data_IF_233498180685
#
_entry.id   IF_233498180685
#
_cell.length_a   1.000
_cell.length_b   1.000
_cell.length_c   1.000
_cell.angle_alpha   90.00
_cell.angle_beta   90.00
_cell.angle_gamma   90.00
#
_symmetry.space_group_name_H-M   'P 1'
#
loop_
_entity.id
_entity.type
_entity.pdbx_description
1 polymer ?
#
# COMPACT_ATOMS: atom_id res chain seq x y z
N UNK A 1 9.13 -36.34 -6.54
CA UNK A 1 7.92 -36.50 -7.00
C UNK A 1 8.12 -36.04 -8.12
N UNK A 2 8.15 -36.67 -10.05
CA UNK A 2 8.01 -35.81 -10.81
C UNK A 2 6.68 -35.17 -11.17
N UNK A 3 6.77 -33.77 -11.35
CA UNK A 3 6.01 -33.02 -11.94
C UNK A 3 5.21 -33.05 -13.30
N UNK A 4 4.49 -33.51 -12.59
CA UNK A 4 3.55 -34.42 -14.26
C UNK A 4 3.24 -32.59 -14.92
N UNK A 5 3.61 -32.24 -16.01
CA UNK A 5 3.51 -31.04 -17.27
C UNK A 5 2.13 -30.98 -17.85
N UNK A 6 1.67 -30.05 -17.56
CA UNK A 6 0.55 -29.59 -18.42
C UNK A 6 1.11 -29.78 -19.78
N UNK A 7 0.03 -29.73 -21.02
CA UNK A 7 0.13 -29.10 -22.17
C UNK A 7 0.24 -27.56 -22.05
N UNK A 8 -0.31 -27.18 -21.08
CA UNK A 8 -0.27 -25.36 -20.91
C UNK A 8 0.83 -25.26 -20.36
N UNK A 9 1.26 -26.01 -19.24
CA UNK A 9 3.00 -25.73 -19.08
C UNK A 9 4.10 -25.36 -20.15
N UNK A 10 4.03 -26.35 -20.93
CA UNK A 10 4.94 -26.90 -22.04
C UNK A 10 4.85 -25.30 -22.82
N UNK A 11 4.01 -25.03 -23.45
CA UNK A 11 3.28 -23.93 -23.90
C UNK A 11 3.59 -22.61 -23.70
N UNK A 12 3.39 -22.69 -22.20
CA UNK A 12 4.25 -21.46 -21.93
C UNK A 12 5.53 -21.25 -21.62
N UNK A 13 6.11 -22.31 -21.57
CA UNK A 13 7.93 -22.31 -21.16
C UNK A 13 8.66 -22.09 -22.79
N UNK A 14 7.47 -22.24 -23.77
CA UNK A 14 8.13 -22.32 -25.09
C UNK A 14 7.70 -20.90 -25.94
N UNK A 15 7.40 -20.05 -25.02
CA UNK A 15 6.77 -19.26 -25.33
C UNK A 15 7.45 -18.20 -25.58
N UNK A 16 7.93 -17.52 -27.26
CA UNK A 16 9.09 -16.38 -27.49
C UNK A 16 8.81 -14.99 -26.48
N UNK A 17 8.09 -14.91 -25.89
CA UNK A 17 7.60 -13.24 -24.98
C UNK A 17 7.07 -13.29 -23.64
N UNK A 18 8.12 -12.56 -22.79
CA UNK A 18 7.51 -12.88 -21.67
C UNK A 18 6.72 -11.29 -21.56
N UNK A 19 5.61 -11.22 -20.67
CA UNK A 19 4.95 -9.91 -20.53
C UNK A 19 5.46 -9.19 -19.62
N UNK A 20 4.85 -7.64 -19.74
CA UNK A 20 4.93 -6.94 -18.42
C UNK A 20 4.72 -7.73 -17.16
N UNK A 21 3.82 -8.13 -17.09
CA UNK A 21 2.91 -8.55 -16.27
C UNK A 21 4.09 -9.67 -15.38
N UNK A 22 4.00 -10.39 -16.10
CA UNK A 22 5.12 -11.84 -15.69
C UNK A 22 6.17 -11.44 -15.19
N UNK A 23 6.85 -10.53 -15.81
CA UNK A 23 7.86 -9.46 -15.20
C UNK A 23 7.58 -9.10 -13.67
N UNK A 24 6.75 -8.40 -13.93
CA UNK A 24 6.74 -7.81 -12.34
C UNK A 24 5.66 -8.73 -11.40
N UNK A 25 5.22 -9.65 -11.58
CA UNK A 25 5.06 -11.11 -10.73
C UNK A 25 6.13 -12.02 -10.16
N UNK A 26 7.39 -12.01 -11.19
CA UNK A 26 8.27 -12.93 -10.68
C UNK A 26 9.37 -12.08 -10.21
N UNK A 27 9.19 -10.91 -10.10
CA UNK A 27 10.12 -9.71 -9.21
C UNK A 27 9.59 -9.27 -7.96
N UNK A 28 8.48 -9.41 -7.70
CA UNK A 28 7.50 -9.13 -6.02
C UNK A 28 7.55 -10.67 -5.91
N UNK A 29 7.75 -11.61 -6.60
CA UNK A 29 7.55 -13.09 -6.30
C UNK A 29 8.91 -13.28 -5.39
N UNK A 30 9.84 -12.97 -5.78
CA UNK A 30 11.29 -13.08 -4.93
C UNK A 30 11.60 -11.73 -4.37
N UNK A 31 10.84 -10.81 -4.02
CA UNK A 31 11.23 -9.70 -2.96
C UNK A 31 10.89 -9.91 -1.60
N UNK A 32 9.38 -10.60 -1.85
CA UNK A 32 8.19 -10.71 -0.58
C UNK A 32 8.46 -11.75 0.29
N UNK A 33 8.93 -11.74 1.70
CA UNK A 33 9.51 -12.07 2.43
C UNK A 33 8.21 -13.35 2.77
N UNK A 34 7.72 -14.02 1.99
CA UNK A 34 6.70 -14.93 2.43
C UNK A 34 6.92 -15.91 3.58
N UNK A 35 7.82 -16.22 3.86
CA UNK A 35 8.08 -16.90 5.16
C UNK A 35 7.62 -16.26 6.53
N UNK A 36 7.99 -15.39 6.48
CA UNK A 36 7.95 -14.24 7.37
C UNK A 36 6.28 -14.13 7.63
N UNK A 37 5.75 -13.15 6.04
CA UNK A 37 4.43 -13.28 6.06
C UNK A 37 3.77 -14.40 6.51
N UNK A 38 3.58 -15.37 6.69
CA UNK A 38 3.10 -16.53 6.51
C UNK A 38 2.60 -17.09 7.93
N UNK A 39 3.90 -17.08 8.73
CA UNK A 39 3.97 -17.25 10.26
C UNK A 39 2.89 -16.14 10.52
N UNK A 40 3.22 -15.23 10.48
CA UNK A 40 1.91 -14.42 11.07
C UNK A 40 0.42 -14.33 10.95
N UNK A 41 -0.03 -15.32 9.93
CA UNK A 41 -1.52 -15.01 9.52
C UNK A 41 -1.49 -16.49 9.90
N UNK A 42 -0.66 -17.54 9.87
CA UNK A 42 -1.09 -19.21 10.11
C UNK A 42 -1.76 -19.52 12.14
N UNK A 43 -1.20 -18.69 12.87
CA UNK A 43 -1.83 -18.55 13.82
C UNK A 43 -3.51 -18.14 14.13
N UNK A 44 -4.05 -17.69 12.76
CA UNK A 44 -5.51 -17.44 12.39
C UNK A 44 -6.02 -18.13 11.63
N UNK A 45 -5.11 -19.12 11.02
CA UNK A 45 -5.95 -19.51 9.46
C UNK A 45 -6.48 -20.93 10.01
N UNK A 46 -7.61 -21.00 8.98
CA UNK A 46 -8.02 -22.43 9.80
C UNK A 46 -7.23 -23.21 9.42
N UNK A 47 -7.43 -24.43 10.47
CA UNK A 47 -6.56 -25.61 10.31
C UNK A 47 -7.58 -26.68 9.59
N UNK A 48 -7.34 -27.80 9.24
CA UNK A 48 -7.96 -29.45 8.46
C UNK A 48 -8.59 -29.90 9.63
N UNK A 49 -9.49 -30.04 9.66
CA UNK A 49 -11.30 -30.31 10.28
C UNK A 49 -11.86 -31.74 9.63
N UNK A 50 -12.88 -32.08 9.97
CA UNK A 50 -13.75 -33.12 9.58
C UNK A 50 -14.53 -32.32 8.50
N UNK A 51 -14.40 -31.28 8.12
CA UNK A 51 -14.98 -30.37 6.22
C UNK A 51 -14.36 -30.25 5.62
N UNK A 52 -14.65 -29.57 4.90
CA UNK A 52 -14.49 -29.12 3.84
C UNK A 52 -12.49 -28.32 4.07
N UNK A 53 -11.35 -29.08 3.22
CA UNK A 53 -10.00 -28.54 3.91
C UNK A 53 -9.99 -27.17 3.62
N UNK A 54 -9.34 -26.47 4.50
CA UNK A 54 -8.79 -24.84 3.98
C UNK A 54 -8.20 -25.29 2.39
N UNK A 55 -8.01 -24.16 1.68
CA UNK A 55 -6.83 -24.21 0.63
C UNK A 55 -5.90 -23.76 0.86
N UNK A 56 -4.66 -23.71 0.61
CA UNK A 56 -3.07 -23.90 1.10
C UNK A 56 -3.07 -21.89 1.62
N UNK A 57 -2.71 -21.87 2.60
CA UNK A 57 -2.88 -20.21 3.12
C UNK A 57 -2.14 -19.49 1.98
N UNK A 58 -0.88 -19.68 1.80
CA UNK A 58 0.48 -19.13 0.40
C UNK A 58 -0.25 -18.66 -0.59
N UNK A 59 -1.76 -19.77 -1.20
CA UNK A 59 -2.42 -19.46 -2.40
C UNK A 59 -3.35 -18.48 -1.99
N UNK A 60 -4.20 -18.71 -0.71
CA UNK A 60 -4.79 -17.33 -0.68
C UNK A 60 -3.78 -16.00 -0.47
N UNK A 61 -3.12 -15.69 0.62
CA UNK A 61 -2.20 -14.96 0.19
C UNK A 61 -1.96 -14.05 -1.11
N UNK A 62 -1.47 -15.05 -1.78
CA UNK A 62 -0.64 -14.44 -3.16
C UNK A 62 -1.99 -14.05 -3.95
N UNK A 63 -3.29 -14.71 -3.89
CA UNK A 63 -4.48 -14.04 -4.56
C UNK A 63 -5.15 -12.71 -4.27
N UNK A 64 -4.64 -12.82 -2.89
CA UNK A 64 -4.87 -11.20 -2.12
C UNK A 64 -4.42 -9.89 -2.33
N UNK A 65 -2.90 -10.46 -3.09
CA UNK A 65 -2.12 -9.87 -2.90
C UNK A 65 -1.70 -9.37 -4.66
N UNK A 66 -2.58 -10.21 -5.71
CA UNK A 66 -2.87 -10.03 -7.05
C UNK A 66 -4.56 -8.89 -6.97
N UNK A 67 -5.28 -9.17 -6.01
CA UNK A 67 -6.10 -8.29 -5.67
C UNK A 67 -6.02 -6.60 -5.52
N UNK A 68 -4.89 -6.57 -4.95
CA UNK A 68 -4.19 -4.98 -4.52
C UNK A 68 -3.31 -4.82 -5.59
N UNK A 69 -3.03 -5.54 -6.64
CA UNK A 69 -1.33 -5.19 -7.47
C UNK A 69 -2.67 -4.39 -9.33
N UNK A 70 -4.16 -5.12 -9.04
CA UNK A 70 -4.35 -4.71 -10.17
C UNK A 70 -6.00 -4.61 -9.76
N UNK A 71 -6.39 -4.30 -8.77
CA UNK A 71 -7.28 -3.86 -8.71
C UNK A 71 -8.13 -4.48 -8.94
N UNK A 72 -8.62 -5.58 -8.23
CA UNK A 72 -9.43 -6.87 -8.76
C UNK A 72 -10.75 -6.87 -7.50
N UNK A 73 -12.18 -7.24 -7.83
CA UNK A 73 -12.87 -7.97 -6.63
C UNK A 73 -12.39 -8.71 -6.43
N UNK A 74 -13.36 -9.53 -5.02
CA UNK A 74 -13.31 -11.00 -5.25
C UNK A 74 -13.81 -11.57 -6.11
N UNK A 75 -15.12 -11.58 -7.05
CA UNK A 75 -15.32 -12.29 -8.40
C UNK A 75 -14.06 -11.79 -9.62
N UNK A 76 -13.41 -10.70 -9.59
CA UNK A 76 -12.46 -10.75 -10.57
C UNK A 76 -11.00 -11.45 -10.55
N UNK A 77 -11.00 -11.63 -8.81
CA UNK A 77 -10.01 -12.22 -8.67
C UNK A 77 -10.02 -13.92 -9.15
N UNK A 78 -11.19 -14.39 -8.73
CA UNK A 78 -12.06 -15.59 -9.16
C UNK A 78 -11.12 -15.75 -10.61
N UNK A 79 -12.03 -15.23 -11.58
CA UNK A 79 -11.76 -14.89 -13.02
C UNK A 79 -10.95 -14.83 -13.42
N UNK A 80 -9.71 -14.01 -12.49
CA UNK A 80 -8.57 -13.60 -13.20
C UNK A 80 -7.64 -14.84 -12.93
N UNK A 81 -8.02 -15.65 -11.90
CA UNK A 81 -7.21 -17.11 -11.96
C UNK A 81 -7.60 -18.04 -12.91
N UNK A 82 -8.77 -18.01 -13.81
CA UNK A 82 -9.04 -18.51 -14.39
C UNK A 82 -8.56 -18.07 -16.01
N UNK A 83 -8.62 -16.93 -16.38
CA UNK A 83 -8.73 -16.28 -17.59
C UNK A 83 -6.96 -16.52 -17.81
N UNK A 84 -6.19 -15.88 -16.29
CA UNK A 84 -4.30 -15.20 -16.86
C UNK A 84 -3.54 -16.30 -16.09
N UNK A 85 -2.82 -17.02 -16.85
CA UNK A 85 -2.10 -18.07 -16.84
C UNK A 85 -1.05 -17.65 -15.64
N UNK A 86 -0.73 -15.75 -16.19
CA UNK A 86 0.66 -15.28 -15.51
C UNK A 86 0.02 -15.48 -13.67
N UNK A 87 -1.13 -15.13 -13.95
CA UNK A 87 -1.44 -14.64 -12.40
C UNK A 87 -1.66 -15.66 -11.67
N UNK A 88 -2.19 -16.94 -12.52
CA UNK A 88 -2.66 -18.52 -11.80
C UNK A 88 -1.01 -19.02 -11.37
N UNK A 89 -0.28 -18.71 -12.00
CA UNK A 89 1.07 -19.17 -12.08
C UNK A 89 1.85 -18.81 -10.62
N UNK A 90 1.42 -17.07 -10.56
CA UNK A 90 1.85 -16.84 -9.30
C UNK A 90 1.02 -16.96 -8.08
N UNK A 91 -0.24 -17.24 -8.54
CA UNK A 91 -0.99 -17.75 -7.36
C UNK A 91 -0.76 -19.16 -6.56
N UNK A 92 -0.17 -19.83 -7.33
CA UNK A 92 0.64 -21.24 -7.46
C UNK A 92 -0.65 -22.28 -7.70
N UNK A 93 -1.93 -22.27 -8.56
CA UNK A 93 -2.73 -22.76 -8.84
C UNK A 93 -2.82 -23.53 -9.98
N UNK A 94 -2.93 -24.62 -10.15
CA UNK A 94 -3.09 -25.40 -11.23
C UNK A 94 -3.94 -25.98 -11.94
N UNK A 95 -4.77 -25.65 -12.86
CA UNK A 95 -5.99 -25.84 -13.24
C UNK A 95 -6.32 -27.62 -13.64
N UNK A 96 -6.98 -28.35 -12.93
CA UNK A 96 -7.08 -29.48 -12.92
C UNK A 96 -7.03 -30.08 -11.97
N UNK A 97 -5.62 -29.82 -11.06
CA UNK A 97 -5.43 -30.60 -9.56
C UNK A 97 -5.71 -29.77 -8.39
N UNK A 98 -5.90 -28.48 -8.64
CA UNK A 98 -6.17 -27.49 -7.64
C UNK A 98 -7.63 -26.75 -7.54
N UNK A 99 -8.14 -27.11 -6.30
CA UNK A 99 -9.20 -26.28 -6.45
C UNK A 99 -9.15 -24.56 -6.86
N UNK A 100 -9.61 -23.72 -7.64
CA UNK A 100 -9.67 -22.42 -7.42
C UNK A 100 -10.56 -21.74 -6.38
N UNK A 101 -9.99 -20.76 -5.45
CA UNK A 101 -10.81 -20.29 -4.92
C UNK A 101 -12.32 -19.72 -5.08
N UNK A 102 -13.15 -19.56 -4.86
CA UNK A 102 -14.28 -18.71 -5.13
C UNK A 102 -14.51 -17.61 -4.57
N UNK A 103 -15.30 -16.49 -5.01
CA UNK A 103 -15.37 -14.97 -4.61
C UNK A 103 -15.66 -15.25 -2.91
N UNK A 104 -16.56 -16.10 -2.59
CA UNK A 104 -16.77 -16.25 -1.27
C UNK A 104 -15.68 -16.81 -0.16
N UNK A 105 -14.93 -17.43 -0.54
CA UNK A 105 -13.87 -18.24 0.39
C UNK A 105 -12.49 -16.84 -0.16
N UNK A 106 -12.36 -16.39 -1.15
CA UNK A 106 -11.63 -14.95 -1.11
C UNK A 106 -12.11 -13.75 -0.29
N UNK A 107 -13.37 -13.23 -0.60
CA UNK A 107 -13.99 -12.35 0.89
C UNK A 107 -13.62 -13.00 2.57
N UNK A 108 -13.81 -14.22 2.46
CA UNK A 108 -13.56 -14.69 4.04
C UNK A 108 -12.04 -14.42 4.39
N UNK A 109 -11.30 -14.78 3.60
CA UNK A 109 -9.46 -14.75 3.73
C UNK A 109 -9.72 -13.19 3.65
N UNK A 110 -10.04 -12.03 3.23
CA UNK A 110 -9.94 -11.21 3.50
C UNK A 110 -10.83 -10.17 4.91
N UNK A 111 -11.57 -10.87 5.25
CA UNK A 111 -12.37 -10.50 6.66
C UNK A 111 -11.49 -10.87 7.52
N UNK A 112 -10.69 -12.10 7.43
CA UNK A 112 -9.58 -13.26 8.26
C UNK A 112 -9.06 -11.89 8.73
N UNK A 113 -8.17 -10.97 7.64
CA UNK A 113 -6.72 -10.38 8.18
C UNK A 113 -7.39 -9.12 8.53
N UNK A 114 -8.38 -8.72 8.13
CA UNK A 114 -9.32 -7.74 8.94
C UNK A 114 -9.64 -7.40 10.07
N UNK A 115 -10.34 -8.67 10.73
CA UNK A 115 -10.91 -8.97 11.81
C UNK A 115 -9.47 -9.46 12.90
N UNK A 116 -8.35 -9.66 12.28
CA UNK A 116 -7.11 -10.09 13.23
C UNK A 116 -6.60 -8.89 13.41
N UNK A 117 -6.71 -7.54 12.25
CA UNK A 117 -5.40 -6.77 11.99
C UNK A 117 -4.00 -7.54 11.29
N UNK A 118 -4.22 -8.78 10.54
CA UNK A 118 -2.91 -8.68 10.12
C UNK A 118 -2.55 -7.85 9.10
N UNK A 119 -3.49 -7.39 8.22
CA UNK A 119 -2.57 -6.22 7.31
C UNK A 119 -1.73 -5.16 8.47
N UNK A 120 -2.00 -4.94 9.06
CA UNK A 120 -1.13 -3.86 9.77
C UNK A 120 0.37 -4.57 10.41
N UNK A 121 0.07 -5.45 10.56
CA UNK A 121 1.06 -6.79 11.05
C UNK A 121 2.05 -6.89 9.74
N UNK A 122 1.14 -7.19 8.90
CA UNK A 122 2.26 -7.39 7.28
C UNK A 122 3.11 -6.18 6.78
N UNK A 123 1.84 -4.86 7.12
CA UNK A 123 2.93 -4.03 6.70
C UNK A 123 3.98 -3.62 7.70
N UNK A 124 3.51 -3.55 9.21
CA UNK A 124 4.98 -3.52 9.88
C UNK A 124 6.11 -4.60 9.94
N UNK A 125 5.98 -6.16 9.91
CA UNK A 125 6.90 -7.16 9.40
C UNK A 125 7.57 -6.53 7.95
N UNK A 126 6.83 -5.97 6.88
CA UNK A 126 7.92 -5.34 5.80
C UNK A 126 8.75 -4.01 6.04
N UNK A 127 7.95 -3.27 7.38
CA UNK A 127 8.43 -2.41 7.12
C UNK A 127 10.41 -2.55 8.36
N UNK A 128 9.92 -3.55 9.29
CA UNK A 128 11.12 -4.09 9.76
C UNK A 128 12.12 -4.55 9.00
N UNK A 129 12.10 -5.55 8.14
CA UNK A 129 12.60 -6.16 7.03
C UNK A 129 13.64 -5.30 6.10
N UNK A 130 12.27 -3.85 5.58
CA UNK A 130 13.11 -2.99 4.97
C UNK A 130 14.53 -1.90 6.24
N UNK A 131 14.06 -2.20 7.70
CA UNK A 131 15.09 -1.36 8.50
C UNK A 131 16.52 -2.19 8.75
N UNK A 132 16.00 -4.05 9.05
CA UNK A 132 17.30 -4.89 8.78
C UNK A 132 18.10 -4.46 7.92
N UNK A 133 17.56 -4.27 6.51
CA UNK A 133 18.55 -4.22 5.06
C UNK A 133 18.50 -2.67 5.13
N UNK A 134 18.66 -1.84 6.18
CA UNK A 134 18.72 -0.61 6.29
C UNK A 134 18.60 0.50 4.44
N UNK A 135 17.48 -0.56 4.24
CA UNK A 135 16.63 0.79 3.11
C UNK A 135 15.84 1.04 3.91
N UNK A 136 15.21 1.47 4.93
CA UNK A 136 14.31 2.22 5.17
C UNK A 136 15.42 3.44 6.27
N UNK A 137 15.43 4.57 6.52
CA UNK A 137 16.27 5.53 6.99
C UNK A 137 14.98 6.24 7.95
N UNK A 138 15.80 6.40 9.28
CA UNK A 138 15.01 6.78 10.25
C UNK A 138 15.84 7.98 10.81
N UNK A 139 16.52 8.63 9.81
CA UNK A 139 16.96 10.52 10.33
C UNK A 139 15.92 11.34 9.77
N UNK A 140 14.93 11.38 9.38
CA UNK A 140 13.69 12.08 8.74
C UNK A 140 12.77 11.64 8.20
N UNK A 141 11.44 12.22 8.40
CA UNK A 141 10.07 12.04 7.90
C UNK A 141 9.31 12.86 7.02
N UNK A 142 9.31 12.74 5.54
CA UNK A 142 8.28 13.52 5.04
C UNK A 142 6.78 12.80 5.32
N UNK A 143 5.99 14.31 5.50
CA UNK A 143 4.54 13.46 5.69
C UNK A 143 3.61 14.24 4.45
N UNK A 144 2.67 13.78 3.87
CA UNK A 144 2.30 14.02 3.74
C UNK A 144 0.83 13.26 3.14
N UNK A 145 -0.57 14.13 2.16
CA UNK A 145 -1.61 13.71 2.58
C UNK A 145 -2.37 13.46 1.52
N UNK A 146 -3.42 12.38 0.87
CA UNK A 146 -3.80 12.04 -0.58
C UNK A 146 -5.71 11.76 -0.76
N UNK A 147 -6.35 12.31 -1.04
CA UNK A 147 -7.51 11.86 -0.91
C UNK A 147 -7.66 10.79 -1.34
N UNK A 148 -8.58 9.38 -1.12
CA UNK A 148 -9.37 8.79 -2.11
C UNK A 148 -10.59 9.14 -2.07
N UNK A 149 -11.15 9.15 -2.84
CA UNK A 149 -12.82 9.56 -3.57
C UNK A 149 -13.84 8.12 -2.71
N UNK A 150 -14.89 8.03 -2.11
CA UNK A 150 -15.86 7.52 -2.16
C UNK A 150 -17.46 7.97 -3.19
N UNK A 151 -18.05 6.81 -3.25
CA UNK A 151 -19.04 6.48 -3.98
C UNK A 151 -19.89 8.11 -3.25
N UNK A 152 -20.41 8.70 -4.26
CA UNK A 152 -21.29 9.79 -3.12
C UNK A 152 -22.87 9.77 -3.76
N UNK A 153 -23.24 8.49 -4.52
CA UNK A 153 -24.74 8.19 -4.77
C UNK A 153 -25.10 7.82 -3.50
N UNK A 154 -26.39 8.08 -3.40
CA UNK A 154 -27.67 7.22 -2.34
C UNK A 154 -27.96 6.24 -2.93
N UNK A 155 -28.01 6.15 -4.19
CA UNK A 155 -28.58 5.04 -4.61
C UNK A 155 -27.97 3.78 -4.47
N UNK A 156 -28.28 3.33 -3.18
CA UNK A 156 -28.00 1.76 -2.51
C UNK A 156 -29.20 1.36 -1.60
N UNK A 157 -29.08 -0.24 -1.29
CA UNK A 157 -30.00 -0.52 -0.78
C UNK A 157 -30.33 0.78 0.73
N UNK A 158 -29.57 1.04 1.41
CA UNK A 158 -29.61 2.01 2.59
C UNK A 158 -30.01 3.07 2.64
N UNK A 159 -30.01 3.27 1.38
CA UNK A 159 -30.13 4.84 0.59
C UNK A 159 -29.65 6.35 1.43
N UNK A 160 -28.14 5.31 1.84
CA UNK A 160 -27.43 6.37 3.04
C UNK A 160 -25.76 6.45 2.56
N UNK A 161 -25.30 7.52 2.23
CA UNK A 161 -23.64 7.59 2.10
C UNK A 161 -22.81 6.94 3.00
N UNK A 162 -22.08 6.30 3.07
CA UNK A 162 -20.89 6.36 4.10
C UNK A 162 -20.84 7.16 5.09
N UNK A 163 -21.04 7.10 6.20
CA UNK A 163 -21.03 8.01 7.51
C UNK A 163 -20.07 7.86 7.67
N UNK A 164 -18.68 7.65 7.65
CA UNK A 164 -17.14 7.75 7.99
C UNK A 164 -16.09 8.37 7.01
N UNK A 165 -17.36 8.76 5.74
CA UNK A 165 -16.81 9.39 4.90
C UNK A 165 -17.17 10.75 4.81
N UNK A 166 -16.38 11.83 4.57
CA UNK A 166 -16.63 13.60 4.70
C UNK A 166 -16.52 14.27 3.24
N UNK A 167 -16.88 15.51 2.76
CA UNK A 167 -16.69 16.07 1.72
C UNK A 167 -15.44 17.51 2.68
N UNK A 168 -14.33 17.69 1.69
CA UNK A 168 -13.61 18.49 1.07
C UNK A 168 -13.04 19.48 -0.01
N UNK A 169 -13.31 20.51 0.22
CA UNK A 169 -12.73 20.72 -1.50
C UNK A 169 -11.08 20.94 -1.13
N UNK A 170 -10.31 20.54 -2.16
CA UNK A 170 -9.37 20.88 -2.97
C UNK A 170 -9.28 21.97 -4.16
N UNK A 171 -9.26 22.78 -4.06
CA UNK A 171 -8.97 23.75 -4.90
C UNK A 171 -10.31 24.96 -5.43
N UNK A 172 -10.86 24.17 -6.84
CA UNK A 172 -11.89 24.22 -7.13
C UNK A 172 -12.87 23.01 -7.14
N UNK A 173 -13.03 22.03 -6.67
CA UNK A 173 -13.46 20.75 -6.71
C UNK A 173 -13.66 20.01 -5.49
N UNK A 174 -15.16 19.47 -5.05
CA UNK A 174 -15.19 19.35 -3.87
C UNK A 174 -14.95 17.39 -4.34
N UNK A 175 -14.80 16.75 -3.21
CA UNK A 175 -14.24 15.38 -2.79
C UNK A 175 -14.73 15.35 -1.97
N UNK A 176 -15.63 13.71 -1.89
CA UNK A 176 -16.25 13.11 -0.92
C UNK A 176 -15.68 11.92 -0.91
N UNK A 177 -15.14 11.52 0.42
CA UNK A 177 -14.23 10.68 0.82
C UNK A 177 -13.42 10.09 1.99
N UNK A 178 -12.03 9.80 1.80
CA UNK A 178 -11.25 9.89 3.14
C UNK A 178 -10.12 10.24 2.51
N UNK A 179 -9.35 10.84 3.84
CA UNK A 179 -8.06 10.63 3.49
C UNK A 179 -6.58 9.80 3.93
N UNK A 180 -5.89 9.25 3.30
CA UNK A 180 -4.23 8.54 3.96
C UNK A 180 -3.72 9.75 4.38
N UNK A 181 -3.22 9.91 5.26
CA UNK A 181 -1.93 10.35 5.38
C UNK A 181 -0.69 9.45 5.82
N UNK A 182 0.32 9.72 5.59
CA UNK A 182 2.04 8.68 5.47
C UNK A 182 2.42 9.34 5.92
N UNK A 183 3.63 8.89 6.89
CA UNK A 183 5.26 9.30 6.92
C UNK A 183 6.02 8.17 6.29
N UNK A 184 6.49 8.97 5.70
CA UNK A 184 7.91 8.34 4.73
C UNK A 184 9.17 8.46 5.33
N UNK A 185 10.06 7.57 4.88
CA UNK A 185 11.41 8.35 4.95
C UNK A 185 11.93 8.88 3.75
N UNK A 186 13.02 9.96 3.83
CA UNK A 186 13.62 10.99 2.63
C UNK A 186 13.92 9.98 1.37
N UNK A 187 13.70 8.27 0.86
CA UNK A 187 13.79 7.66 0.12
C UNK A 187 12.38 7.69 -0.48
N UNK A 188 11.19 7.90 0.25
CA UNK A 188 9.81 7.66 0.39
C UNK A 188 9.23 6.33 0.47
N UNK A 189 10.00 5.73 1.36
CA UNK A 189 9.52 3.99 1.92
C UNK A 189 8.39 4.44 3.01
N UNK A 190 7.24 4.35 2.92
CA UNK A 190 6.42 4.84 4.03
C UNK A 190 6.49 3.77 5.27
N UNK A 191 6.45 4.26 6.14
CA UNK A 191 6.78 3.96 7.22
C UNK A 191 5.00 3.50 8.29
N UNK A 192 4.90 4.91 8.19
CA UNK A 192 3.59 4.72 8.95
C UNK A 192 2.26 5.56 7.78
N UNK A 193 1.12 4.70 8.25
CA UNK A 193 -0.37 4.72 7.43
C UNK A 193 -1.56 5.49 8.54
N UNK A 194 -2.16 6.19 8.35
CA UNK A 194 -3.22 6.42 8.66
C UNK A 194 -4.20 7.06 8.24
N UNK A 195 -5.69 6.62 8.61
CA UNK A 195 -6.57 6.88 7.63
C UNK A 195 -7.79 7.56 8.46
N UNK A 196 -7.83 8.94 7.43
CA UNK A 196 -9.63 9.68 8.59
C UNK A 196 -10.15 10.38 7.17
N UNK A 197 -11.51 10.60 7.95
CA UNK A 197 -12.16 11.28 6.73
C UNK A 197 -11.82 12.41 6.17
N UNK A 198 -12.14 12.62 4.78
CA UNK A 198 -11.23 13.33 4.00
C UNK A 198 -11.58 15.01 4.54
N UNK A 199 -12.50 15.44 5.37
CA UNK A 199 -12.45 16.78 6.13
C UNK A 199 -11.78 16.95 7.34
N UNK A 200 -10.81 16.17 7.53
CA UNK A 200 -9.67 16.21 9.09
C UNK A 200 -8.55 17.04 8.28
N UNK A 201 -8.20 17.84 9.20
CA UNK A 201 -6.99 18.92 8.96
C UNK A 201 -5.40 18.32 8.90
N UNK A 202 -5.02 18.26 7.39
CA UNK A 202 -3.74 17.10 7.65
C UNK A 202 -2.73 17.64 9.04
N UNK A 203 -2.49 18.67 9.20
CA UNK A 203 -1.74 19.14 10.33
C UNK A 203 -1.86 18.38 11.87
N UNK A 204 -3.23 18.17 12.28
CA UNK A 204 -3.87 17.43 12.97
C UNK A 204 -3.00 15.93 13.33
N UNK A 205 -2.70 15.16 12.05
CA UNK A 205 -2.36 14.32 11.98
C UNK A 205 -0.57 13.94 12.14
N UNK A 206 -0.06 15.19 12.15
CA UNK A 206 1.50 15.07 12.04
C UNK A 206 1.78 14.49 13.45
N UNK A 207 1.78 14.68 14.36
CA UNK A 207 2.34 13.81 15.69
C UNK A 207 2.04 12.29 15.31
N UNK A 208 0.91 11.85 15.35
CA UNK A 208 0.77 10.24 14.91
C UNK A 208 1.76 9.79 13.74
N UNK A 209 2.17 10.54 12.92
CA UNK A 209 3.28 10.34 11.50
C UNK A 209 4.64 10.26 11.71
N UNK A 210 4.73 10.67 12.90
CA UNK A 210 6.38 10.60 13.02
C UNK A 210 6.40 9.60 14.20
N UNK A 211 8.03 8.86 13.96
CA UNK A 211 8.25 7.55 14.98
C UNK A 211 8.94 7.97 15.79
N UNK A 212 9.22 9.67 16.35
CA UNK A 212 10.27 9.85 17.52
C UNK A 212 11.51 9.79 17.46
N UNK A 213 12.43 9.66 16.19
CA UNK A 213 13.76 9.36 16.01
C UNK A 213 14.04 10.32 15.21
N UNK A 214 13.10 11.20 14.70
CA UNK A 214 13.48 12.06 13.59
C UNK A 214 14.48 13.29 13.88
N UNK A 215 15.46 13.37 13.22
CA UNK A 215 16.21 14.68 13.13
C UNK A 215 15.85 15.61 12.04
N UNK A 216 14.75 15.44 10.98
CA UNK A 216 14.33 16.50 10.18
C UNK A 216 12.68 16.12 9.43
N UNK A 217 11.96 17.02 9.75
CA UNK A 217 10.24 16.67 9.44
C UNK A 217 10.03 17.68 7.82
N UNK A 218 9.84 16.82 7.20
CA UNK A 218 9.24 17.67 5.53
C UNK A 218 8.12 17.38 5.59
N UNK A 219 7.26 18.45 4.95
CA UNK A 219 5.96 18.61 4.91
C UNK A 219 5.40 19.88 3.66
N UNK A 220 4.18 19.68 3.21
CA UNK A 220 3.58 21.16 2.52
C UNK A 220 3.22 22.10 3.81
N UNK A 221 2.95 22.99 3.18
CA UNK A 221 2.55 24.21 3.67
C UNK A 221 1.03 24.45 4.80
N UNK A 222 0.41 23.22 4.17
CA UNK A 222 -0.70 22.29 4.83
C UNK A 222 -0.27 21.89 6.63
N UNK A 223 0.88 21.67 6.73
CA UNK A 223 1.61 21.29 7.95
C UNK A 223 2.44 22.30 8.84
N UNK A 224 2.32 23.40 8.37
CA UNK A 224 2.92 24.52 8.80
C UNK A 224 2.02 25.15 10.17
N UNK A 225 3.09 25.12 10.74
CA UNK A 225 2.36 26.05 12.60
C UNK A 225 3.62 26.53 12.90
N UNK A 226 3.76 27.45 13.91
CA UNK A 226 4.50 28.34 14.09
C UNK A 226 5.28 27.19 15.39
N UNK A 227 4.12 27.57 16.14
CA UNK A 227 4.32 26.67 17.54
C UNK A 227 5.02 25.26 17.47
N UNK A 228 4.86 24.51 16.45
CA UNK A 228 5.09 23.50 16.49
C UNK A 228 6.54 23.34 16.01
N UNK A 229 6.98 24.45 14.68
CA UNK A 229 8.24 24.64 14.63
C UNK A 229 9.34 24.84 15.43
N UNK A 230 8.38 25.47 16.97
CA UNK A 230 9.36 26.05 17.72
C UNK A 230 9.76 24.97 18.52
N UNK A 231 8.20 24.11 18.86
CA UNK A 231 8.75 22.89 19.68
C UNK A 231 9.48 21.66 19.14
N UNK A 232 9.65 21.57 18.03
CA UNK A 232 10.19 20.66 17.56
C UNK A 232 12.12 21.04 17.13
N UNK A 233 12.13 22.24 16.95
CA UNK A 233 13.18 23.25 16.92
C UNK A 233 13.96 23.28 18.70
N UNK A 234 13.26 23.33 19.48
CA UNK A 234 13.80 23.33 21.34
C UNK A 234 14.44 21.86 21.39
N UNK A 235 13.43 20.43 20.43
CA UNK A 235 13.70 19.00 20.66
C UNK A 235 15.15 19.14 19.65
N UNK A 236 15.53 19.75 19.07
CA UNK A 236 17.11 19.24 18.09
C UNK A 236 16.00 19.09 16.81
N UNK A 237 14.95 19.08 16.65
CA UNK A 237 14.17 18.26 15.27
C UNK A 237 14.26 19.94 14.54
N UNK A 238 15.05 19.29 13.11
CA UNK A 238 15.33 20.29 12.34
C UNK A 238 13.37 20.59 11.15
N UNK A 239 13.17 21.24 11.66
CA UNK A 239 11.33 21.71 10.96
C UNK A 239 11.55 22.12 9.75
N UNK A 240 11.69 21.72 8.37
CA UNK A 240 11.61 21.54 7.28
C UNK A 240 10.16 21.50 6.40
N UNK A 241 9.38 21.95 6.98
CA UNK A 241 8.14 21.70 6.20
C UNK A 241 7.94 23.52 5.78
N UNK A 242 7.07 23.40 4.83
CA UNK A 242 7.03 24.53 3.42
C UNK A 242 6.18 25.67 4.26
N UNK A 243 7.07 26.75 4.66
CA UNK A 243 6.53 28.04 5.04
C UNK A 243 5.49 28.35 4.28
N UNK A 244 3.86 28.57 5.24
CA UNK A 244 2.55 29.26 4.25
C UNK A 244 2.89 30.70 4.05
N UNK A 245 2.09 31.22 3.08
CA UNK A 245 1.93 32.21 2.74
C UNK A 245 1.10 33.16 3.98
N UNK A 246 1.39 33.91 4.45
CA UNK A 246 0.50 35.01 5.13
C UNK A 246 -0.03 36.28 4.41
N UNK A 247 -0.76 37.29 4.70
CA UNK A 247 -1.48 38.21 4.17
C UNK A 247 -0.05 38.44 3.24
N UNK A 248 1.06 38.67 3.72
CA UNK A 248 2.09 39.32 2.92
C UNK A 248 2.66 38.02 1.56
N UNK A 249 3.23 38.39 0.66
CA UNK A 249 3.96 37.21 0.17
C UNK A 249 5.38 36.83 1.03
N UNK A 250 5.66 35.43 0.56
CA UNK A 250 6.89 35.20 1.16
C UNK A 250 7.91 35.81 0.71
N UNK A 251 8.94 36.55 1.23
CA UNK A 251 10.71 36.90 0.90
C UNK A 251 11.19 35.48 -0.55
N UNK A 252 11.62 36.32 -1.64
CA UNK A 252 12.79 35.54 -2.38
C UNK A 252 13.29 34.54 -1.83
N UNK A 253 13.95 34.88 -0.75
CA UNK A 253 15.03 33.66 0.63
C UNK A 253 14.02 32.62 0.81
N UNK A 254 12.59 32.60 1.61
CA UNK A 254 11.74 31.66 1.60
C UNK A 254 11.02 30.93 0.19
N UNK A 255 10.97 31.43 -0.57
CA UNK A 255 10.72 30.95 -1.59
C UNK A 255 11.90 30.16 -2.22
N UNK A 256 13.14 30.38 -2.30
CA UNK A 256 14.21 29.74 -2.45
C UNK A 256 14.03 27.86 -1.51
N UNK A 257 14.13 28.45 -0.18
CA UNK A 257 14.10 27.39 1.01
C UNK A 257 12.92 26.61 0.45
N UNK A 258 11.86 26.73 0.36
CA UNK A 258 10.22 26.31 -0.23
C UNK A 258 10.84 25.13 -1.24
N UNK A 259 11.43 25.63 -2.06
CA UNK A 259 11.66 25.07 -3.51
C UNK A 259 12.36 24.12 -3.32
N UNK A 260 13.79 24.12 -2.43
CA UNK A 260 14.63 23.39 -1.71
C UNK A 260 14.03 22.19 -0.75
N UNK A 261 12.86 22.29 -0.42
CA UNK A 261 12.42 21.34 0.62
C UNK A 261 11.26 20.76 0.15
N UNK A 262 10.59 21.32 -1.22
CA UNK A 262 10.14 20.82 -1.72
C UNK A 262 10.51 19.33 -2.91
N UNK A 263 11.98 20.07 -3.18
CA UNK A 263 12.59 18.38 -4.14
C UNK A 263 12.87 17.48 -3.10
N UNK A 264 12.99 17.56 -2.05
CA UNK A 264 13.06 16.12 -0.92
C UNK A 264 11.33 15.69 -0.54
N UNK A 265 10.72 16.74 -0.67
CA UNK A 265 8.81 16.27 -0.03
C UNK A 265 8.74 15.32 -1.32
N UNK A 266 9.00 15.74 -2.67
CA UNK A 266 8.68 15.20 -4.09
C UNK A 266 8.63 13.47 -4.23
N UNK A 267 9.64 12.83 -3.15
CA UNK A 267 9.78 11.69 -2.77
C UNK A 267 8.96 10.81 -2.18
N UNK A 268 8.15 11.80 -1.25
CA UNK A 268 7.13 11.11 -0.66
C UNK A 268 6.08 11.01 -1.51
N UNK A 269 5.86 11.36 -2.73
CA UNK A 269 4.92 11.19 -3.50
C UNK A 269 5.04 9.86 -4.21
N UNK A 270 5.71 9.73 -4.39
CA UNK A 270 6.14 8.29 -5.36
C UNK A 270 5.36 7.25 -4.72
N UNK A 271 5.04 6.65 -3.06
CA UNK A 271 4.45 5.76 -2.62
C UNK A 271 2.74 6.28 -3.15
N UNK A 272 2.30 7.20 -3.27
CA UNK A 272 0.97 7.66 -3.41
C UNK A 272 1.16 7.43 -5.69
N UNK A 273 1.81 8.03 -5.66
CA UNK A 273 2.09 7.87 -7.44
C UNK A 273 2.04 5.72 -7.46
N UNK A 274 2.52 5.02 -7.17
CA UNK A 274 2.25 3.57 -6.52
C UNK A 274 0.92 3.15 -6.77
N UNK A 275 0.63 3.59 -5.71
CA UNK A 275 -0.78 2.70 -5.22
C UNK A 275 -2.02 3.45 -6.10
N UNK A 276 -1.80 4.87 -6.76
CA UNK A 276 -3.14 5.28 -6.80
C UNK A 276 -2.84 5.14 -8.55
N UNK A 277 -1.67 5.26 -9.39
CA UNK A 277 -1.58 5.47 -10.56
C UNK A 277 -1.17 4.27 -11.56
N UNK A 278 -0.34 3.00 -10.48
CA UNK A 278 0.06 2.13 -10.74
C UNK A 278 -1.00 1.03 -10.97
N UNK A 279 -2.03 0.73 -9.32
CA UNK A 279 -2.42 0.08 -8.69
C UNK A 279 -3.72 0.61 -8.50
N UNK A 280 -4.59 1.67 -9.23
CA UNK A 280 -6.10 1.96 -9.53
C UNK A 280 -6.53 2.17 -8.13
N UNK A 281 -5.65 2.64 -7.01
CA UNK A 281 -6.48 2.89 -5.71
C UNK A 281 -6.97 4.42 -5.48
N UNK A 282 -7.72 4.78 -6.53
CA UNK A 282 -7.92 6.77 -6.31
C UNK A 282 -9.76 6.09 -5.52
N UNK A 283 -10.15 5.31 -5.68
CA UNK A 283 -11.61 5.14 -4.83
C UNK A 283 -11.43 4.12 -3.88
N UNK A 284 -12.03 3.82 -3.13
CA UNK A 284 -12.69 3.12 -2.10
C UNK A 284 -13.37 2.00 -2.60
N UNK A 285 -13.06 0.77 -2.07
CA UNK A 285 -13.90 -0.23 -2.63
C UNK A 285 -14.66 -0.71 -1.19
N UNK A 286 -14.32 -0.62 -0.18
CA UNK A 286 -14.89 -0.93 0.79
C UNK A 286 -16.10 0.32 1.82
N UNK A 287 -17.11 0.21 2.69
CA UNK A 287 -17.57 0.77 3.38
C UNK A 287 -16.80 1.01 4.46
N UNK A 288 -16.85 1.92 5.15
CA UNK A 288 -16.27 2.15 6.60
C UNK A 288 -14.59 2.53 6.49
N UNK A 289 -13.76 3.40 7.48
CA UNK A 289 -12.48 3.52 7.10
C UNK A 289 -11.28 2.56 7.69
N UNK A 290 -11.78 1.73 8.46
CA UNK A 290 -11.54 0.66 8.78
C UNK A 290 -10.77 -0.35 7.98
N UNK A 291 -11.66 -1.07 6.78
CA UNK A 291 -11.42 -1.69 5.57
C UNK A 291 -10.44 -1.21 4.73
N UNK A 292 -10.56 0.11 4.50
CA UNK A 292 -9.58 0.81 3.56
C UNK A 292 -8.46 1.08 3.91
N UNK A 293 -8.63 1.19 4.90
CA UNK A 293 -7.13 1.50 5.90
C UNK A 293 -6.01 0.05 5.80
N UNK A 294 -7.09 -1.30 5.80
CA UNK A 294 -6.25 -2.45 5.99
C UNK A 294 -5.79 -2.77 5.09
N UNK A 295 -6.74 -2.37 3.64
CA UNK A 295 -6.51 -2.34 2.31
C UNK A 295 -4.89 -1.22 1.85
N UNK A 296 -4.93 -0.10 2.71
CA UNK A 296 -3.94 0.85 2.34
C UNK A 296 -2.86 0.41 3.07
N UNK A 297 -2.80 -0.50 4.04
CA UNK A 297 -1.65 -0.70 4.78
C UNK A 297 -0.96 -1.70 3.91
N UNK A 298 -1.78 -2.74 3.51
CA UNK A 298 -1.34 -3.95 2.56
C UNK A 298 -0.54 -3.01 1.14
N UNK A 299 -1.71 -2.32 0.99
CA UNK A 299 -0.91 -1.65 -0.54
C UNK A 299 0.63 -0.50 -0.40
N UNK A 300 0.72 -0.29 0.89
CA UNK A 300 1.52 0.65 1.28
C UNK A 300 2.93 -0.55 1.52
N UNK A 301 2.60 -1.49 2.04
CA UNK A 301 3.67 -3.08 2.43
C UNK A 301 4.23 -3.36 1.29
N UNK A 302 3.38 -3.32 -0.02
CA UNK A 302 3.57 -3.97 -1.76
C UNK A 302 4.21 -2.28 -2.03
N UNK A 303 4.06 -1.98 -1.97
CA UNK A 303 4.52 -0.49 -2.69
C UNK A 303 6.06 -0.11 -1.90
N UNK A 304 6.11 -0.33 -0.68
CA UNK A 304 7.47 -0.23 0.01
C UNK A 304 8.44 -1.54 -0.97
N UNK A 305 7.77 -2.41 -0.88
CA UNK A 305 8.96 -3.52 -1.47
C UNK A 305 9.48 -3.34 -3.03
N UNK A 306 8.07 -3.15 -3.44
CA UNK A 306 8.15 -2.55 -5.21
C UNK A 306 8.84 -1.50 -5.03
N UNK A 307 9.08 -0.61 -4.47
CA UNK A 307 10.00 0.75 -4.94
C UNK A 307 11.60 0.11 -4.64
N UNK A 308 11.88 -0.33 -3.75
CA UNK A 308 13.85 -1.13 -3.88
C UNK A 308 13.51 -2.23 -3.75
N UNK A 309 12.79 -2.95 -4.82
CA UNK A 309 12.88 -4.30 -5.41
C UNK A 309 14.32 -4.81 -6.01
N UNK A 310 15.03 -3.90 -6.15
CA UNK A 310 16.21 -3.65 -7.75
C UNK A 310 17.06 -4.06 -6.22
N UNK A 311 17.21 -3.41 -5.22
CA UNK A 311 18.66 -3.89 -4.17
C UNK A 311 17.71 -4.91 -3.56
N UNK A 312 16.47 -5.70 -3.39
CA UNK A 312 16.37 -6.87 -2.81
C UNK A 312 16.33 -8.31 -3.49
N UNK A 313 16.87 -8.18 -4.66
CA UNK A 313 16.71 -8.96 -5.30
C UNK A 313 18.42 -9.21 -5.68
N UNK A 314 18.57 -10.74 -5.98
CA UNK A 314 19.71 -11.41 -6.11
C UNK A 314 20.67 -10.77 -6.87
N UNK A 315 21.82 -10.44 -6.63
CA UNK A 315 23.01 -10.27 -7.58
C UNK A 315 22.65 -11.08 -8.65
N UNK A 316 22.29 -10.76 -9.93
CA UNK A 316 21.93 -11.59 -11.17
C UNK A 316 20.58 -11.62 -11.82
N UNK A 317 20.03 -11.33 -10.63
CA UNK A 317 18.19 -12.10 -11.07
C UNK A 317 17.63 -10.88 -11.80
N UNK A 318 18.79 -9.39 -12.39
CA UNK A 318 17.90 -8.13 -12.91
C UNK A 318 18.09 -8.55 -14.55
N UNK A 319 18.48 -9.57 -15.14
CA UNK A 319 18.76 -9.66 -16.80
C UNK A 319 17.60 -10.71 -17.13
N UNK A 320 16.75 -10.59 -17.09
CA UNK A 320 15.63 -10.78 -18.33
C UNK A 320 14.83 -10.11 -18.54
N UNK A 321 16.12 -9.52 -19.67
CA UNK A 321 15.87 -8.73 -21.23
C UNK A 321 14.56 -8.95 -21.54
#
# INVERSE_FOLDING_TARGET
MSEQRTFASLAWQTKGKVTRRERFLAEMDAVIPWARLLALIEAHYPKAGNGRHPLGLEKMLRIYFLQQWFNLSDPQAEDAIYDSEAMRRFARVELGDDVVPDESTILRFRHLLEQHRLTATIFDAVRDLLEERRLLLRSGTIVDATIIAAPSSTKNATATRDPEMQQARKGRNWYFGMKLHVGADKRGIVHTVIATDARTADITQLPHLLHGREREIFGDQAYWKEADRQAFTAQGVRYRVNRRRTRRPLSERWRLINRARSRTRARGEHAFRVIKQLWGFTKVRYRGLAKNLARAQTMFALANLYQVRRELLPAGASCIQ
#
